data_IF_343811231570
#
_entry.id   IF_343811231570
#
_cell.length_a   1.000
_cell.length_b   1.000
_cell.length_c   1.000
_cell.angle_alpha   90.00
_cell.angle_beta   90.00
_cell.angle_gamma   90.00
#
_symmetry.space_group_name_H-M   'P 1'
#
loop_
_entity.id
_entity.type
_entity.pdbx_description
1 polymer ?
#
# COMPACT_ATOMS: atom_id res chain seq x y z
N UNK A 1 4.44 -6.02 8.74
CA UNK A 1 5.80 -5.98 8.05
C UNK A 1 6.74 -5.51 8.61
N UNK A 2 8.30 -6.37 8.51
CA UNK A 2 9.80 -6.34 8.89
C UNK A 2 10.03 -6.78 7.72
N UNK A 3 11.52 -7.00 7.02
CA UNK A 3 12.00 -7.23 6.57
C UNK A 3 13.63 -8.02 7.26
N UNK A 4 13.83 -9.24 7.23
CA UNK A 4 15.35 -9.87 6.68
C UNK A 4 16.33 -9.61 5.64
N UNK A 5 17.64 -10.46 5.89
CA UNK A 5 18.66 -10.91 4.81
C UNK A 5 19.18 -11.87 4.85
N UNK A 6 19.17 -12.09 3.63
CA UNK A 6 19.94 -13.66 3.47
C UNK A 6 20.63 -13.33 2.26
N UNK A 7 21.81 -13.87 2.61
CA UNK A 7 23.05 -13.59 1.32
C UNK A 7 23.18 -12.59 0.96
N UNK A 8 22.75 -11.46 0.90
CA UNK A 8 23.12 -9.99 0.85
C UNK A 8 21.35 -9.37 -0.39
N UNK A 9 20.40 -10.49 -0.24
CA UNK A 9 19.25 -10.15 -0.56
C UNK A 9 18.09 -9.64 0.60
N UNK A 10 17.10 -8.85 0.38
CA UNK A 10 16.27 -8.64 1.11
C UNK A 10 14.88 -9.37 0.98
N UNK A 11 14.35 -9.98 1.98
CA UNK A 11 13.31 -10.93 2.10
C UNK A 11 12.40 -10.58 3.11
N UNK A 12 11.31 -10.05 2.44
CA UNK A 12 10.18 -9.84 3.34
C UNK A 12 9.60 -10.79 4.50
N UNK A 13 9.17 -9.80 5.56
CA UNK A 13 9.38 -10.90 6.55
C UNK A 13 7.95 -10.13 7.91
N UNK A 14 7.38 -10.81 8.32
CA UNK A 14 6.49 -10.82 9.51
C UNK A 14 6.94 -10.58 10.98
N UNK A 15 6.69 -9.69 11.62
CA UNK A 15 7.42 -9.93 13.14
C UNK A 15 5.62 -10.23 13.75
N UNK A 16 6.09 -11.58 13.96
CA UNK A 16 5.16 -12.21 15.29
C UNK A 16 5.17 -11.55 17.11
N UNK A 17 4.13 -11.29 17.08
CA UNK A 17 3.41 -10.99 18.48
C UNK A 17 2.75 -11.56 19.33
N UNK A 18 2.64 -11.90 20.59
CA UNK A 18 2.33 -12.76 21.61
C UNK A 18 2.03 -12.24 22.68
N UNK A 19 0.74 -12.41 23.45
CA UNK A 19 0.27 -12.05 24.67
C UNK A 19 -0.40 -10.88 25.10
N UNK A 20 -0.82 -10.07 23.45
CA UNK A 20 -1.72 -9.19 23.97
C UNK A 20 -3.14 -9.80 24.26
N UNK A 21 -3.86 -9.03 24.82
CA UNK A 21 -5.56 -9.83 25.16
C UNK A 21 -5.98 -8.85 25.89
N UNK A 22 -7.23 -9.08 26.16
CA UNK A 22 -8.63 -9.01 27.41
C UNK A 22 -8.12 -9.97 28.62
N UNK A 23 -7.07 -9.95 29.99
CA UNK A 23 -7.07 -10.99 31.42
C UNK A 23 -7.99 -10.19 32.27
N UNK A 24 -9.20 -10.53 31.85
CA UNK A 24 -10.06 -9.84 33.01
C UNK A 24 -10.26 -8.57 32.67
N UNK A 25 -10.27 -7.71 33.65
CA UNK A 25 -10.36 -6.30 33.39
C UNK A 25 -8.82 -5.52 33.13
N UNK A 26 -7.48 -6.49 33.20
CA UNK A 26 -6.79 -6.13 32.03
C UNK A 26 -6.58 -6.22 31.02
N UNK A 27 -6.34 -5.00 30.20
CA UNK A 27 -5.62 -4.73 28.65
C UNK A 27 -4.48 -5.17 28.69
N UNK A 28 -3.81 -6.23 27.79
CA UNK A 28 -2.62 -6.10 27.46
C UNK A 28 -2.12 -6.33 26.15
N UNK A 29 -0.66 -5.72 26.04
CA UNK A 29 0.25 -5.06 24.51
C UNK A 29 0.84 -6.47 24.29
N UNK A 30 0.58 -6.63 22.75
CA UNK A 30 1.60 -8.02 22.71
C UNK A 30 3.10 -7.77 22.78
N UNK A 31 3.93 -8.77 23.14
CA UNK A 31 5.41 -8.69 22.88
C UNK A 31 5.62 -9.27 21.84
N UNK A 32 6.79 -8.41 20.71
CA UNK A 32 7.08 -9.38 19.83
C UNK A 32 8.35 -10.07 20.45
N UNK A 33 8.42 -11.57 19.63
CA UNK A 33 9.07 -12.65 19.98
C UNK A 33 9.48 -13.18 18.79
N UNK A 34 9.70 -12.81 17.14
CA UNK A 34 10.57 -13.56 16.52
C UNK A 34 9.96 -12.67 15.12
N UNK A 35 11.04 -12.50 14.66
CA UNK A 35 10.49 -12.55 12.82
C UNK A 35 10.60 -13.51 11.98
N UNK A 36 9.96 -13.95 11.16
CA UNK A 36 9.63 -14.99 10.15
C UNK A 36 9.35 -14.82 8.61
N UNK A 37 9.92 -15.06 7.77
CA UNK A 37 9.62 -14.62 6.52
C UNK A 37 8.17 -15.03 6.09
N UNK A 38 8.40 -13.91 5.08
CA UNK A 38 6.49 -13.49 4.79
C UNK A 38 5.56 -15.18 4.39
N UNK A 39 6.46 -15.61 3.70
CA UNK A 39 5.93 -17.04 2.70
C UNK A 39 5.50 -17.97 4.15
N UNK A 40 6.20 -18.08 5.28
CA UNK A 40 5.70 -18.68 6.25
C UNK A 40 5.14 -18.27 7.47
N UNK A 41 4.89 -17.19 7.14
CA UNK A 41 3.42 -16.54 8.22
C UNK A 41 1.89 -17.44 8.07
N UNK A 42 1.73 -18.07 7.06
CA UNK A 42 0.45 -18.78 7.30
C UNK A 42 0.75 -20.20 7.93
N UNK A 43 1.69 -20.79 7.94
CA UNK A 43 2.63 -21.76 8.72
C UNK A 43 2.57 -21.44 10.13
N UNK A 44 3.09 -20.85 10.26
CA UNK A 44 3.45 -19.91 12.11
C UNK A 44 2.01 -19.74 12.62
N UNK A 45 1.03 -18.79 11.97
CA UNK A 45 -0.30 -19.53 12.16
C UNK A 45 -1.20 -20.63 12.62
N UNK A 46 -0.94 -21.32 11.36
CA UNK A 46 -1.50 -22.25 11.88
C UNK A 46 -0.63 -23.23 13.10
N UNK A 47 0.71 -23.51 13.02
CA UNK A 47 1.29 -24.38 14.26
C UNK A 47 0.78 -23.65 15.58
N UNK A 48 0.66 -22.69 15.84
CA UNK A 48 -0.06 -21.70 16.73
C UNK A 48 -1.36 -22.26 17.24
N UNK A 49 -2.34 -22.71 16.12
CA UNK A 49 -3.62 -22.82 16.41
C UNK A 49 -3.73 -24.12 16.92
N UNK A 50 -3.12 -25.12 16.46
CA UNK A 50 -2.50 -26.38 16.57
C UNK A 50 -2.25 -26.73 17.91
N UNK A 51 -0.90 -25.82 17.83
CA UNK A 51 -0.29 -25.47 20.06
C UNK A 51 -1.75 -25.14 20.63
N UNK A 52 -2.38 -23.87 20.25
CA UNK A 52 -3.47 -23.85 21.32
C UNK A 52 -4.21 -25.47 21.40
N UNK A 53 -4.27 -25.82 20.57
CA UNK A 53 -5.42 -27.08 20.24
C UNK A 53 -5.11 -28.23 21.41
N UNK A 54 -3.79 -28.57 21.47
CA UNK A 54 -2.94 -29.59 21.88
C UNK A 54 -2.55 -29.32 23.40
N UNK A 55 -2.76 -27.80 23.60
CA UNK A 55 -2.35 -27.64 24.96
C UNK A 55 -3.76 -26.94 26.01
N UNK A 56 -4.47 -26.57 25.58
CA UNK A 56 -5.70 -26.41 25.83
C UNK A 56 -6.54 -27.30 27.16
N UNK A 57 -6.66 -27.28 28.09
CA UNK A 57 -7.42 -27.55 29.01
C UNK A 57 -8.71 -27.54 29.97
N UNK A 58 -9.64 -28.19 29.35
CA UNK A 58 -10.96 -27.96 28.97
C UNK A 58 -12.04 -26.71 28.35
N UNK A 59 -12.29 -25.75 28.79
CA UNK A 59 -12.92 -24.74 27.87
C UNK A 59 -11.97 -23.69 27.73
N UNK A 60 -10.20 -23.68 28.01
CA UNK A 60 -9.51 -22.06 28.48
C UNK A 60 -9.63 -21.83 26.81
N UNK A 61 -9.80 -20.64 26.63
CA UNK A 61 -9.53 -19.56 25.71
C UNK A 61 -8.02 -19.39 25.02
N UNK A 62 -7.76 -18.96 23.60
CA UNK A 62 -6.71 -19.20 23.12
C UNK A 62 -5.64 -18.30 24.17
N UNK A 63 -6.46 -16.73 24.18
CA UNK A 63 -5.24 -16.08 25.07
C UNK A 63 -4.65 -16.56 26.67
N UNK A 64 -5.63 -17.10 26.81
CA UNK A 64 -5.03 -17.80 28.46
C UNK A 64 -4.31 -19.04 28.27
N UNK A 65 -4.46 -19.78 27.29
CA UNK A 65 -2.67 -20.63 26.77
C UNK A 65 -1.75 -19.87 26.47
N UNK A 66 -2.27 -19.41 25.34
CA UNK A 66 -0.66 -18.45 25.23
C UNK A 66 -0.29 -18.23 26.40
N UNK A 67 -1.19 -17.39 27.25
CA UNK A 67 -0.21 -16.70 28.96
C UNK A 67 0.19 -17.81 29.31
N UNK A 68 -0.24 -19.08 29.83
CA UNK A 68 0.13 -20.01 30.31
C UNK A 68 1.33 -20.36 29.63
N UNK A 69 1.63 -21.40 28.04
CA UNK A 69 2.81 -21.38 27.73
C UNK A 69 4.15 -20.39 27.66
N UNK A 70 3.91 -18.98 27.81
CA UNK A 70 4.52 -18.44 27.94
C UNK A 70 5.32 -17.95 26.58
N UNK A 71 6.22 -16.82 26.72
CA UNK A 71 6.80 -16.48 25.41
C UNK A 71 7.78 -16.78 24.94
N UNK A 72 8.30 -17.92 25.64
CA UNK A 72 9.90 -18.52 25.13
C UNK A 72 9.85 -19.90 24.74
N UNK A 73 8.57 -20.39 25.70
CA UNK A 73 8.19 -21.67 24.71
C UNK A 73 7.65 -21.68 23.45
N UNK A 74 6.99 -20.67 23.29
CA UNK A 74 5.79 -20.37 21.49
C UNK A 74 7.07 -19.65 20.75
N UNK A 75 8.19 -19.07 21.43
CA UNK A 75 9.30 -18.69 20.49
C UNK A 75 9.66 -20.00 19.55
N UNK A 76 10.36 -20.90 21.06
CA UNK A 76 11.05 -22.26 20.38
C UNK A 76 9.92 -23.47 19.57
N UNK A 77 8.78 -23.09 19.74
CA UNK A 77 7.82 -23.65 18.94
C UNK A 77 7.70 -23.50 17.18
N UNK A 78 7.71 -21.78 17.32
CA UNK A 78 7.98 -21.22 15.99
C UNK A 78 9.22 -21.02 15.36
N UNK A 79 10.56 -21.40 16.11
CA UNK A 79 11.41 -21.07 15.83
C UNK A 79 12.04 -21.70 14.17
N UNK A 80 11.44 -22.90 14.09
CA UNK A 80 11.87 -23.95 12.86
C UNK A 80 11.50 -22.91 11.36
N UNK A 81 10.05 -21.95 11.55
CA UNK A 81 9.84 -21.21 10.55
C UNK A 81 10.69 -20.05 10.40
N UNK A 82 11.69 -19.70 11.10
CA UNK A 82 12.56 -18.43 10.59
C UNK A 82 13.34 -19.35 9.43
N UNK A 83 13.59 -20.26 8.99
CA UNK A 83 15.13 -20.63 7.77
C UNK A 83 13.98 -19.66 6.51
N UNK A 84 14.89 -19.23 6.20
CA UNK A 84 15.02 -18.81 4.85
C UNK A 84 15.87 -19.57 3.60
N UNK A 85 15.53 -20.46 2.98
CA UNK A 85 15.94 -20.99 1.75
C UNK A 85 17.19 -19.92 0.67
N UNK A 86 18.37 -20.43 -0.05
CA UNK A 86 18.93 -19.59 -1.06
C UNK A 86 17.86 -19.16 -1.67
N UNK A 87 17.87 -18.31 -3.18
CA UNK A 87 17.76 -17.37 -3.76
C UNK A 87 17.33 -18.57 -4.55
N UNK A 88 18.53 -19.39 -5.31
CA UNK A 88 18.33 -20.52 -5.88
C UNK A 88 17.75 -21.46 -5.53
N UNK A 89 17.35 -22.12 -4.64
CA UNK A 89 17.17 -22.91 -3.63
C UNK A 89 15.16 -22.42 -3.99
N UNK A 90 14.87 -21.23 -3.42
CA UNK A 90 13.29 -20.99 -3.70
C UNK A 90 13.32 -19.27 -3.70
N UNK A 91 13.46 -19.23 -4.45
CA UNK A 91 13.07 -17.32 -5.44
C UNK A 91 11.76 -16.64 -4.52
N UNK A 92 10.76 -17.83 -4.44
CA UNK A 92 10.10 -17.39 -4.01
C UNK A 92 9.07 -16.33 -2.32
N UNK A 93 10.52 -16.56 -1.67
CA UNK A 93 10.71 -15.96 -0.21
C UNK A 93 11.32 -14.94 -0.45
N UNK A 94 11.91 -14.25 -1.71
CA UNK A 94 12.30 -13.09 -1.89
C UNK A 94 11.71 -12.20 -2.67
N UNK A 95 9.99 -12.45 -2.83
CA UNK A 95 8.62 -11.89 -3.50
C UNK A 95 7.57 -12.05 -2.40
N UNK A 96 7.12 -10.47 -2.44
CA UNK A 96 6.05 -10.56 -1.51
C UNK A 96 4.74 -10.84 -2.47
N UNK A 97 3.73 -11.42 -1.36
CA UNK A 97 2.73 -11.37 -1.45
C UNK A 97 1.59 -10.03 -2.42
N UNK A 98 1.06 -11.03 -3.71
CA UNK A 98 0.77 -10.01 -4.39
C UNK A 98 1.59 -9.34 -5.38
N UNK A 99 2.56 -9.41 -5.29
CA UNK A 99 3.57 -9.06 -6.21
C UNK A 99 4.22 -10.42 -7.13
N UNK A 100 3.90 -10.77 -7.84
CA UNK A 100 4.27 -12.45 -8.34
C UNK A 100 5.52 -12.04 -9.57
N UNK A 101 6.74 -12.49 -9.47
CA UNK A 101 7.26 -12.19 -10.31
C UNK A 101 8.42 -10.46 -10.12
N UNK A 102 8.16 -9.99 -9.13
CA UNK A 102 9.01 -8.59 -8.67
C UNK A 102 9.91 -9.24 -7.58
N UNK A 103 11.05 -8.69 -7.66
CA UNK A 103 11.66 -8.59 -6.33
C UNK A 103 11.16 -7.77 -5.49
N UNK A 104 11.53 -8.11 -3.53
CA UNK A 104 11.38 -7.67 -3.15
C UNK A 104 12.87 -6.73 -3.21
N UNK A 105 12.07 -5.13 -3.19
CA UNK A 105 12.92 -4.53 -2.96
C UNK A 105 12.65 -2.88 -1.92
N UNK A 106 13.81 -3.15 -0.63
CA UNK A 106 13.65 -2.14 0.30
C UNK A 106 13.82 -0.74 -0.37
N UNK A 107 12.66 0.09 -0.72
CA UNK A 107 12.46 1.46 -1.22
C UNK A 107 14.08 2.00 -0.58
N UNK A 108 15.35 2.40 -0.91
CA UNK A 108 15.85 3.31 0.26
C UNK A 108 15.41 4.94 0.42
N UNK A 109 15.47 5.10 1.66
CA UNK A 109 14.72 6.45 1.95
C UNK A 109 13.24 6.25 2.37
N UNK A 110 12.71 5.68 1.89
CA UNK A 110 11.57 5.14 2.66
C UNK A 110 11.38 4.05 4.05
N UNK A 111 10.69 4.37 4.93
CA UNK A 111 10.35 4.52 6.23
C UNK A 111 9.06 3.56 6.03
N UNK A 112 9.39 2.15 6.25
CA UNK A 112 8.50 1.38 6.39
C UNK A 112 7.14 1.90 7.41
N UNK A 113 5.80 1.28 6.87
CA UNK A 113 4.56 1.83 7.71
C UNK A 113 4.62 1.43 9.30
N UNK A 114 5.79 0.32 9.54
CA UNK A 114 5.79 0.17 11.19
C UNK A 114 7.02 0.50 11.55
N UNK A 115 7.65 1.85 11.07
CA UNK A 115 8.39 2.53 11.52
C UNK A 115 8.62 3.92 11.82
N UNK A 116 8.12 4.07 13.05
CA UNK A 116 7.38 5.21 13.40
C UNK A 116 8.44 6.58 13.03
N UNK A 117 7.96 7.14 11.85
CA UNK A 117 8.16 8.46 11.96
C UNK A 117 6.50 8.89 11.40
N UNK A 118 6.56 9.74 12.96
CA UNK A 118 5.11 10.88 12.40
C UNK A 118 5.38 11.44 10.85
N UNK A 119 5.25 10.88 9.85
CA UNK A 119 5.68 11.69 8.56
C UNK A 119 3.75 12.10 9.46
N UNK A 120 3.72 14.05 9.14
CA UNK A 120 2.84 14.52 9.31
C UNK A 120 1.96 13.79 8.31
N UNK A 121 0.42 13.34 8.11
CA UNK A 121 -0.57 12.87 7.86
C UNK A 121 -1.28 13.60 6.47
N UNK A 122 -0.15 14.42 5.39
CA UNK A 122 -0.98 15.69 4.83
C UNK A 122 -2.35 14.55 4.25
N UNK A 123 -3.33 14.93 4.69
CA UNK A 123 -4.34 14.78 3.95
C UNK A 123 -4.35 15.31 2.56
N UNK A 124 -4.78 14.31 1.17
CA UNK A 124 -4.57 15.22 0.06
C UNK A 124 -5.77 16.45 -0.14
N UNK A 125 -5.46 17.64 -1.01
CA UNK A 125 -6.34 17.94 -1.42
C UNK A 125 -6.28 18.70 -2.84
N UNK A 126 -7.51 19.12 -3.36
CA UNK A 126 -7.37 19.70 -4.73
C UNK A 126 -6.34 20.73 -4.40
N UNK A 127 -6.30 21.60 -3.76
CA UNK A 127 -5.39 22.84 -4.24
C UNK A 127 -3.97 22.31 -4.37
N UNK A 128 -3.62 21.31 -4.05
CA UNK A 128 -2.22 20.46 -4.69
C UNK A 128 -2.59 20.30 -5.69
N UNK A 129 -3.12 19.08 -6.80
CA UNK A 129 -3.52 19.20 -7.98
C UNK A 129 -3.76 20.28 -8.49
N UNK A 130 -4.53 21.95 -7.88
CA UNK A 130 -4.51 22.43 -8.39
C UNK A 130 -3.32 23.54 -9.21
N UNK A 131 -2.04 23.74 -8.32
CA UNK A 131 -1.15 24.18 -8.34
C UNK A 131 -0.10 23.20 -9.42
N UNK A 132 0.01 22.29 -9.19
CA UNK A 132 0.42 21.15 -10.44
C UNK A 132 -0.48 21.78 -11.72
N UNK A 133 -1.43 21.83 -11.84
CA UNK A 133 -2.06 22.53 -13.08
C UNK A 133 -1.73 23.69 -13.56
N UNK A 134 -1.41 24.51 -12.87
CA UNK A 134 -0.76 25.72 -12.90
C UNK A 134 0.60 25.55 -13.46
N UNK A 135 1.58 24.41 -12.52
CA UNK A 135 3.14 24.87 -13.34
C UNK A 135 3.07 24.11 -14.54
N UNK A 136 2.03 23.13 -14.79
CA UNK A 136 2.04 22.58 -16.29
C UNK A 136 1.49 23.45 -17.01
N UNK A 137 0.95 24.50 -17.20
CA UNK A 137 0.65 25.49 -17.83
C UNK A 137 2.00 26.27 -18.28
N UNK A 138 2.09 26.97 -17.01
CA UNK A 138 3.43 27.60 -17.23
C UNK A 138 4.87 27.01 -17.40
N UNK A 139 5.08 25.64 -17.47
CA UNK A 139 6.10 24.71 -18.26
C UNK A 139 5.83 24.68 -19.47
N UNK A 140 4.21 24.69 -19.72
CA UNK A 140 3.85 24.62 -21.10
C UNK A 140 4.26 26.01 -22.20
N UNK A 141 3.85 26.98 -21.44
CA UNK A 141 4.31 28.59 -22.39
C UNK A 141 5.38 28.66 -22.67
N UNK A 142 6.44 28.36 -22.06
CA UNK A 142 7.69 28.20 -21.69
C UNK A 142 8.44 27.13 -22.76
N UNK A 143 8.05 26.57 -23.79
CA UNK A 143 7.94 25.54 -24.28
C UNK A 143 8.87 24.14 -23.41
N UNK A 144 8.78 24.00 -22.05
CA UNK A 144 9.10 22.73 -21.69
C UNK A 144 8.53 21.87 -21.43
N UNK A 145 8.12 21.10 -22.52
CA UNK A 145 6.96 19.98 -22.88
C UNK A 145 7.57 18.75 -21.74
N UNK A 146 8.22 18.28 -21.33
CA UNK A 146 8.74 17.36 -20.83
C UNK A 146 8.10 17.62 -19.52
N UNK A 147 8.53 18.75 -19.11
CA UNK A 147 8.21 19.10 -17.46
C UNK A 147 6.43 19.30 -17.65
N UNK A 148 6.38 20.05 -18.58
CA UNK A 148 4.34 19.70 -18.33
C UNK A 148 3.58 18.44 -18.72
N UNK A 149 4.22 17.88 -19.11
CA UNK A 149 3.47 16.37 -19.35
C UNK A 149 3.89 15.65 -18.01
N UNK A 150 4.94 15.68 -17.25
CA UNK A 150 5.40 15.40 -15.82
C UNK A 150 4.12 15.88 -15.22
N UNK A 151 4.30 16.70 -14.80
CA UNK A 151 3.44 18.36 -13.99
C UNK A 151 1.96 17.63 -14.10
N UNK A 152 1.57 17.57 -15.40
CA UNK A 152 0.26 17.14 -15.83
C UNK A 152 0.08 15.43 -15.36
N UNK A 153 0.68 14.83 -15.47
CA UNK A 153 0.69 13.30 -14.81
C UNK A 153 0.39 13.37 -13.69
N UNK A 154 1.52 13.97 -13.00
CA UNK A 154 0.76 13.92 -11.37
C UNK A 154 0.05 15.19 -10.87
N UNK A 155 -0.56 16.00 -11.16
CA UNK A 155 -2.20 16.44 -11.43
C UNK A 155 -3.20 15.52 -11.45
N UNK A 156 -3.14 14.43 -12.48
CA UNK A 156 -4.06 13.22 -12.70
C UNK A 156 -3.88 12.53 -11.26
N UNK A 157 -2.86 12.30 -10.81
CA UNK A 157 -2.66 11.49 -9.22
C UNK A 157 -2.88 12.14 -8.33
N UNK A 158 -2.86 13.64 -8.17
CA UNK A 158 -3.20 14.38 -6.84
C UNK A 158 -5.01 14.65 -7.12
N UNK A 159 -5.28 14.72 -8.32
CA UNK A 159 -7.03 14.85 -8.41
C UNK A 159 -7.75 13.59 -8.14
N UNK A 160 -6.79 12.34 -8.60
CA UNK A 160 -7.67 11.21 -8.01
C UNK A 160 -7.82 10.85 -6.88
N UNK A 161 -6.20 11.12 -5.69
CA UNK A 161 -6.45 10.67 -4.70
C UNK A 161 -6.76 11.13 -3.79
N UNK A 162 -7.43 12.89 -3.64
CA UNK A 162 -8.81 12.90 -2.81
C UNK A 162 -9.75 11.96 -2.66
N UNK A 163 -11.23 11.73 -3.83
CA UNK A 163 -11.99 10.28 -3.80
C UNK A 163 -11.50 9.65 -2.74
N UNK A 164 -10.26 9.05 -3.62
CA UNK A 164 -9.38 7.95 -2.97
C UNK A 164 -9.09 7.42 -1.82
N UNK A 165 -8.99 8.76 -1.07
CA UNK A 165 -8.52 8.87 0.18
C UNK A 165 -10.06 8.82 1.29
N UNK A 166 -10.77 9.32 0.88
CA UNK A 166 -12.13 9.32 0.81
C UNK A 166 -12.65 8.08 1.52
N UNK A 167 -12.50 7.40 0.00
CA UNK A 167 -12.91 5.70 0.32
C UNK A 167 -12.43 4.73 1.11
N UNK A 168 -10.89 5.27 1.91
CA UNK A 168 -9.84 4.65 2.58
C UNK A 168 -8.97 4.12 1.63
N UNK A 169 -8.64 4.47 0.84
CA UNK A 169 -7.46 4.42 -0.36
C UNK A 169 -6.61 5.49 -1.02
N UNK A 170 -5.23 4.97 0.39
CA UNK A 170 -4.19 5.56 0.09
C UNK A 170 -3.07 5.27 -0.44
N UNK A 171 -3.07 5.51 -2.20
CA UNK A 171 -1.68 5.07 -3.15
C UNK A 171 -0.86 5.83 -2.65
N UNK A 172 0.51 5.21 -2.56
CA UNK A 172 1.62 5.94 -2.55
C UNK A 172 2.52 6.36 -3.88
N UNK A 173 1.93 5.64 -4.99
CA UNK A 173 2.93 6.31 -6.82
C UNK A 173 1.43 7.13 -7.58
N UNK A 174 1.80 7.62 -8.35
CA UNK A 174 0.86 8.04 -9.49
C UNK A 174 0.59 6.91 -10.43
N UNK A 175 1.68 5.96 -10.49
CA UNK A 175 0.63 4.76 -11.47
C UNK A 175 -0.49 3.67 -10.47
N UNK A 176 0.23 3.27 -9.22
CA UNK A 176 -0.91 3.27 -8.41
C UNK A 176 -2.02 4.06 -8.11
N UNK A 177 -2.34 5.68 -7.73
CA UNK A 177 -3.57 6.18 -7.80
C UNK A 177 -4.04 6.13 -9.11
N UNK A 178 -3.90 6.04 -10.51
CA UNK A 178 -4.31 6.15 -11.46
C UNK A 178 -4.97 4.73 -11.86
N UNK A 179 -4.12 3.64 -11.19
CA UNK A 179 -5.13 2.54 -11.29
C UNK A 179 -5.88 2.63 -10.44
N UNK A 180 -5.79 2.79 -9.08
CA UNK A 180 -6.94 2.80 -8.30
C UNK A 180 -8.61 3.61 -8.54
N UNK A 181 -7.79 4.73 -9.09
CA UNK A 181 -9.08 5.57 -9.89
C UNK A 181 -9.77 4.87 -10.65
N UNK A 182 -9.05 3.95 -11.60
CA UNK A 182 -9.70 3.13 -12.37
C UNK A 182 -10.70 2.36 -11.68
N UNK A 183 -10.14 1.32 -11.41
CA UNK A 183 -10.64 0.23 -11.00
C UNK A 183 -11.68 0.54 -9.96
N UNK A 184 -11.66 1.54 -8.66
CA UNK A 184 -12.45 2.02 -7.55
C UNK A 184 -13.70 3.24 -8.43
N UNK A 185 -13.23 3.70 -9.07
CA UNK A 185 -14.28 4.91 -9.42
C UNK A 185 -14.55 4.81 -10.36
N UNK A 186 -14.24 4.72 -11.55
CA UNK A 186 -14.49 4.12 -13.16
C UNK A 186 -15.24 2.96 -13.05
N UNK A 187 -14.88 1.79 -12.64
CA UNK A 187 -15.53 0.49 -12.99
C UNK A 187 -16.53 0.34 -12.12
N UNK A 188 -16.56 1.25 -10.94
CA UNK A 188 -17.69 0.85 -10.20
C UNK A 188 -19.16 1.83 -10.61
N UNK A 189 -18.47 2.20 -11.27
CA UNK A 189 -19.63 3.58 -12.15
C UNK A 189 -19.62 4.86 -11.20
N UNK A 190 -18.64 5.21 -10.52
CA UNK A 190 -18.69 6.70 -9.73
C UNK A 190 -18.14 7.72 -10.70
N UNK A 191 -17.54 7.66 -11.86
CA UNK A 191 -17.36 8.46 -12.94
C UNK A 191 -17.62 7.75 -14.39
N UNK A 192 -17.58 8.80 -15.38
CA UNK A 192 -17.73 8.60 -16.50
C UNK A 192 -16.98 7.10 -17.09
N UNK A 193 -17.79 6.31 -17.85
CA UNK A 193 -16.85 5.38 -18.69
C UNK A 193 -15.92 5.87 -19.41
N UNK A 194 -16.02 6.85 -20.12
CA UNK A 194 -14.65 7.06 -21.26
C UNK A 194 -13.65 7.18 -20.23
N UNK A 195 -13.29 7.13 -19.37
CA UNK A 195 -11.70 7.23 -18.51
C UNK A 195 -11.67 5.68 -18.33
N UNK A 196 -12.25 4.39 -18.58
CA UNK A 196 -12.10 3.39 -18.65
C UNK A 196 -10.34 3.11 -19.76
N UNK A 197 -9.70 2.25 -19.26
CA UNK A 197 -8.13 2.38 -19.15
C UNK A 197 -7.42 3.84 -19.21
N UNK A 198 -7.89 4.51 -18.62
CA UNK A 198 -7.06 5.66 -18.46
C UNK A 198 -5.51 5.83 -17.82
N UNK A 199 -5.15 4.72 -16.80
CA UNK A 199 -4.23 4.32 -16.30
C UNK A 199 -3.17 3.76 -17.11
N UNK A 200 -3.42 2.93 -18.21
CA UNK A 200 -2.22 2.45 -19.51
C UNK A 200 -2.34 3.63 -20.05
N UNK A 201 -2.99 4.46 -20.66
CA UNK A 201 -3.29 5.62 -21.48
C UNK A 201 -2.38 6.97 -21.07
N UNK A 202 -2.46 6.69 -19.43
CA UNK A 202 -1.19 7.90 -18.97
C UNK A 202 -0.32 7.77 -19.26
N UNK A 203 0.18 6.51 -18.54
CA UNK A 203 1.97 6.27 -18.43
C UNK A 203 2.31 6.03 -20.07
N UNK A 204 1.41 5.34 -21.11
CA UNK A 204 2.43 5.44 -22.41
C UNK A 204 2.26 6.62 -22.93
N UNK A 205 1.41 7.36 -22.80
CA UNK A 205 1.72 9.18 -23.44
C UNK A 205 2.96 9.87 -22.44
N UNK A 206 2.68 9.61 -21.01
CA UNK A 206 3.92 9.93 -20.40
C UNK A 206 5.37 9.34 -20.59
N UNK A 207 5.92 8.01 -21.35
CA UNK A 207 6.60 7.40 -22.26
C UNK A 207 6.68 8.32 -23.68
N UNK A 208 5.96 8.97 -24.33
CA UNK A 208 6.15 9.31 -25.69
C UNK A 208 6.91 10.66 -25.49
N UNK A 209 7.79 10.88 -26.74
CA UNK A 209 8.27 12.09 -27.21
C UNK A 209 8.04 13.51 -27.17
N UNK A 210 8.51 13.94 -26.06
CA UNK A 210 7.76 15.37 -25.25
C UNK A 210 7.54 16.29 -26.67
N UNK A 211 6.38 16.66 -27.10
CA UNK A 211 6.04 17.14 -28.14
C UNK A 211 4.79 18.24 -27.29
N UNK A 212 4.95 19.50 -28.16
CA UNK A 212 3.80 20.62 -27.81
C UNK A 212 2.40 20.21 -27.88
N UNK A 213 2.18 19.22 -29.07
CA UNK A 213 1.25 18.72 -29.00
C UNK A 213 0.57 17.55 -27.41
N UNK A 214 1.62 17.15 -27.29
CA UNK A 214 1.63 16.12 -26.67
C UNK A 214 1.52 16.61 -24.97
N UNK A 215 2.14 17.60 -24.61
CA UNK A 215 1.94 18.41 -23.76
C UNK A 215 0.58 19.17 -23.33
N UNK A 216 -0.08 19.59 -24.58
CA UNK A 216 -1.14 20.41 -24.79
C UNK A 216 -2.27 19.41 -24.30
N UNK A 217 -2.19 18.16 -25.18
CA UNK A 217 -2.89 16.89 -24.83
C UNK A 217 -3.33 16.13 -23.09
N UNK A 218 -1.83 16.49 -22.49
CA UNK A 218 -1.90 15.94 -21.37
C UNK A 218 -2.44 16.90 -20.26
N UNK A 219 -1.86 17.93 -20.52
CA UNK A 219 -2.77 18.97 -19.50
C UNK A 219 -4.26 19.02 -19.68
N UNK A 220 -4.24 18.90 -20.86
CA UNK A 220 -6.16 18.53 -21.11
C UNK A 220 -6.98 17.15 -20.23
N UNK A 221 -6.27 16.36 -20.52
CA UNK A 221 -6.35 15.41 -19.50
C UNK A 221 -6.66 15.62 -18.29
N UNK A 222 -5.32 16.05 -17.48
CA UNK A 222 -5.17 16.26 -16.26
C UNK A 222 -6.18 17.07 -15.47
N UNK A 223 -6.87 18.41 -16.32
CA UNK A 223 -7.87 19.41 -16.07
C UNK A 223 -9.04 18.98 -16.24
N UNK A 224 -9.52 17.59 -17.45
CA UNK A 224 -10.71 16.97 -17.49
C UNK A 224 -10.73 16.39 -16.35
N UNK A 225 -9.81 14.88 -15.46
CA UNK A 225 -9.83 14.31 -14.80
C UNK A 225 -9.40 14.95 -13.44
N UNK A 226 -9.26 16.49 -13.05
CA UNK A 226 -9.44 16.74 -11.56
C UNK A 226 -11.25 17.48 -11.42
N UNK A 227 -11.92 18.07 -12.67
CA UNK A 227 -13.19 18.39 -13.02
C UNK A 227 -13.69 17.18 -12.63
N UNK A 228 -13.83 15.83 -13.32
CA UNK A 228 -14.17 14.92 -12.56
C UNK A 228 -14.19 14.42 -11.33
N UNK A 229 -12.78 14.27 -10.95
CA UNK A 229 -12.70 14.04 -9.23
C UNK A 229 -13.33 15.09 -8.37
N UNK A 230 -13.82 16.41 -8.48
CA UNK A 230 -14.75 17.41 -7.91
C UNK A 230 -15.85 16.88 -8.05
N UNK A 231 -16.42 16.31 -8.92
CA UNK A 231 -17.30 16.00 -9.16
C UNK A 231 -17.59 14.57 -8.20
N UNK A 232 -16.51 13.88 -8.06
CA UNK A 232 -17.03 12.71 -7.56
C UNK A 232 -17.00 12.88 -6.34
N UNK A 233 -15.69 13.60 -5.59
CA UNK A 233 -15.68 14.15 -4.17
C UNK A 233 -17.11 14.53 -3.49
N UNK A 234 -17.70 15.47 -4.02
CA UNK A 234 -19.21 16.27 -3.77
C UNK A 234 -19.94 15.41 -3.58
N UNK A 235 -20.07 13.97 -4.40
CA UNK A 235 -21.28 13.09 -4.57
C UNK A 235 -20.67 11.89 -3.06
N UNK A 236 -19.63 12.12 -2.62
CA UNK A 236 -19.39 10.77 -1.61
C UNK A 236 -19.32 12.29 -0.75
N UNK A 237 -19.14 12.65 -0.37
CA UNK A 237 -19.49 13.97 0.87
C UNK A 237 -21.08 13.93 1.19
N UNK A 238 -21.82 13.96 -0.03
CA UNK A 238 -23.23 14.27 0.13
C UNK A 238 -23.87 12.58 0.79
N UNK A 239 -23.50 11.64 -0.19
CA UNK A 239 -24.13 10.62 0.45
C UNK A 239 -23.48 9.77 1.75
N UNK A 240 -22.77 10.23 2.88
CA UNK A 240 -22.02 10.41 4.05
C UNK A 240 -23.01 11.22 4.88
N UNK A 241 -23.72 12.20 4.77
CA UNK A 241 -24.78 13.32 5.10
C UNK A 241 -25.96 12.59 5.85
N UNK A 242 -26.74 11.15 4.70
CA UNK A 242 -27.78 10.75 4.99
C UNK A 242 -27.43 9.30 5.72
#
# INVERSE_FOLDING_TARGET
GASLTKDGKNVPAEQVFVGGGLYGDETRLATSIIKVPTRNAPKVVKHLIELYRDEREGDEHFDVVMERLGRDRIKEEITQFTDIPSFEEDPTFYEDWGHENKKFELLKGMKGECAGATVEEKVPDFATAEKRIQQAEAFLSHSDYAASIRESYRACSDSAHVPLYTKLVDPFTTEQTMWEFENLLVRTGETDQKWLNISVTLKDLAAEEPTEELANRMLGIAKDIYAECERVQANLTDTTKN
#
